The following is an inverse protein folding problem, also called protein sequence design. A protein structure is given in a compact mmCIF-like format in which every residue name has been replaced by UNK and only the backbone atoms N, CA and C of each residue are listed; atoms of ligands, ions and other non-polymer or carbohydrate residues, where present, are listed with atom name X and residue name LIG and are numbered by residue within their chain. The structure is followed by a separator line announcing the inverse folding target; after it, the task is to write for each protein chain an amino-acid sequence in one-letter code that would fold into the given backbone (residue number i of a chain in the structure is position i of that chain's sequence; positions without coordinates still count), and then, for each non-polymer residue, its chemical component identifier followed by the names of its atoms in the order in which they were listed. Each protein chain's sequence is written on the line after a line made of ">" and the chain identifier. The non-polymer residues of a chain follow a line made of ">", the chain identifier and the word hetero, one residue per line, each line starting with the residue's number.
data_IF_039916380505
#
_entry.id   IF_039916380505
#
_cell.length_a   1.000
_cell.length_b   1.000
_cell.length_c   1.000
_cell.angle_alpha   90.00
_cell.angle_beta   90.00
_cell.angle_gamma   90.00
#
_symmetry.space_group_name_H-M   'P 1'
#
loop_
_entity.id
_entity.type
_entity.pdbx_description
1 polymer ?
#
# COMPACT_ATOMS: atom_id res chain seq x y z
N UNK A 1 -12.50 -1.49 -2.70
CA UNK A 1 -11.86 -2.24 -3.83
C UNK A 1 -12.93 -2.32 -4.83
N UNK A 2 -14.13 -2.66 -4.57
CA UNK A 2 -14.96 -2.80 -5.44
C UNK A 2 -15.36 -1.74 -6.96
N UNK A 3 -15.01 -0.57 -6.50
CA UNK A 3 -14.35 0.02 -7.77
C UNK A 3 -13.26 0.36 -8.45
N UNK A 4 -12.43 -0.64 -8.05
CA UNK A 4 -11.18 -0.99 -8.40
C UNK A 4 -11.22 -1.53 -9.04
N UNK A 5 -11.94 -2.89 -8.82
CA UNK A 5 -12.59 -3.89 -9.60
C UNK A 5 -13.04 -3.49 -10.60
N UNK A 6 -13.79 -2.41 -10.58
CA UNK A 6 -14.48 -2.16 -11.96
C UNK A 6 -13.34 -1.47 -13.21
N UNK A 7 -12.67 -0.52 -12.66
CA UNK A 7 -11.58 -0.06 -12.79
C UNK A 7 -10.67 -1.11 -14.19
N UNK A 8 -10.02 -2.39 -13.07
CA UNK A 8 -9.63 -3.66 -13.62
C UNK A 8 -9.92 -3.89 -14.97
N UNK A 9 -11.54 -4.34 -14.36
CA UNK A 9 -12.18 -5.07 -15.61
C UNK A 9 -12.78 -3.77 -17.23
N UNK A 10 -12.93 -2.69 -16.85
CA UNK A 10 -12.49 -1.74 -17.62
C UNK A 10 -11.34 -1.38 -18.43
N UNK A 11 -10.18 -1.34 -17.37
CA UNK A 11 -9.14 -1.81 -18.30
C UNK A 11 -8.67 -2.89 -19.26
N UNK A 12 -9.05 -4.12 -19.08
CA UNK A 12 -9.37 -5.23 -19.75
C UNK A 12 -9.73 -5.30 -21.13
N UNK A 13 -11.08 -3.93 -21.52
CA UNK A 13 -11.48 -3.73 -22.93
C UNK A 13 -10.46 -2.53 -23.46
N UNK A 14 -9.81 -2.27 -23.20
CA UNK A 14 -8.85 -1.20 -23.36
C UNK A 14 -7.51 -1.62 -24.19
N UNK A 15 -7.77 -1.76 -25.64
CA UNK A 15 -6.69 -2.51 -26.74
C UNK A 15 -5.20 -2.00 -26.54
N UNK A 16 -4.78 -0.60 -25.76
CA UNK A 16 -3.61 -0.46 -25.33
C UNK A 16 -3.12 -0.32 -24.00
N UNK A 17 -3.69 -1.39 -23.39
CA UNK A 17 -3.47 -2.12 -22.01
C UNK A 17 -2.82 -3.14 -21.78
N UNK A 18 -1.72 -3.73 -21.63
CA UNK A 18 -1.42 -5.13 -21.14
C UNK A 18 -1.67 -5.39 -20.23
N UNK A 19 -2.69 -6.03 -19.81
CA UNK A 19 -3.79 -6.88 -19.15
C UNK A 19 -2.80 -7.32 -17.98
N UNK A 20 -1.90 -8.02 -18.41
CA UNK A 20 -0.40 -9.15 -17.59
C UNK A 20 0.02 -8.65 -17.05
N UNK A 21 0.22 -7.29 -17.36
CA UNK A 21 0.75 -6.19 -16.63
C UNK A 21 0.22 -4.76 -15.53
N UNK A 22 -0.64 -5.26 -14.72
CA UNK A 22 -1.09 -4.08 -14.09
C UNK A 22 -0.90 -4.03 -12.65
N UNK A 23 -0.13 -3.09 -12.39
CA UNK A 23 -0.40 -2.63 -10.74
C UNK A 23 -0.80 -1.13 -10.44
N UNK A 24 -1.32 -1.72 -8.72
CA UNK A 24 -1.77 -0.76 -8.07
C UNK A 24 -1.39 -0.04 -6.82
N UNK A 25 -0.74 1.41 -7.04
CA UNK A 25 0.14 2.22 -6.48
C UNK A 25 -1.10 2.91 -5.38
N UNK A 26 -0.89 3.12 -3.91
CA UNK A 26 -1.70 4.15 -3.35
C UNK A 26 -1.06 5.00 -2.06
N UNK A 27 -1.77 5.82 -1.78
CA UNK A 27 -1.26 7.17 -0.64
C UNK A 27 -1.67 7.04 0.38
N UNK A 28 -1.28 6.86 1.86
CA UNK A 28 -2.20 6.83 3.00
C UNK A 28 -3.70 5.91 3.07
N UNK A 29 -5.02 6.09 2.63
CA UNK A 29 -5.97 5.49 2.79
C UNK A 29 -6.11 4.81 1.63
N UNK A 30 -5.09 5.49 0.16
CA UNK A 30 -4.98 4.49 -0.64
C UNK A 30 -3.98 3.30 -0.80
N UNK A 31 -3.15 3.77 0.10
CA UNK A 31 -2.50 2.40 0.23
C UNK A 31 -2.93 1.17 0.25
N UNK A 32 -3.86 1.49 1.92
CA UNK A 32 -4.86 0.35 2.27
C UNK A 32 -5.85 -0.19 1.44
N UNK A 33 -6.05 0.53 0.90
CA UNK A 33 -6.85 -0.07 -0.73
C UNK A 33 -6.07 -0.95 -1.97
N UNK A 34 -4.79 -0.52 -2.13
CA UNK A 34 -4.08 -0.90 -2.76
C UNK A 34 -3.54 -2.63 -2.01
N UNK A 35 -3.50 -2.57 -0.47
CA UNK A 35 -3.02 -3.50 -0.04
C UNK A 35 -4.34 -4.84 0.41
N UNK A 36 -6.00 -4.21 0.18
CA UNK A 36 -7.02 -4.73 0.11
C UNK A 36 -7.10 -5.55 -1.79
N UNK A 37 -6.72 -4.61 -2.53
CA UNK A 37 -6.90 -5.22 -3.81
C UNK A 37 -6.18 -6.20 -4.13
N UNK A 38 -4.59 -6.03 -3.46
CA UNK A 38 -3.39 -6.99 -3.53
C UNK A 38 -4.33 -8.49 -3.29
N UNK A 39 -4.49 -8.53 -2.09
CA UNK A 39 -5.15 -9.84 -1.62
C UNK A 39 -6.20 -10.46 -2.08
N UNK A 40 -7.54 -9.36 -2.43
CA UNK A 40 -8.69 -9.87 -3.18
C UNK A 40 -8.43 -10.02 -4.79
N UNK A 41 -7.73 -9.54 -5.64
CA UNK A 41 -7.26 -9.95 -7.05
C UNK A 41 -6.11 -10.16 -7.41
N UNK A 42 -5.77 -11.49 -6.96
CA UNK A 42 -3.81 -11.82 -7.31
C UNK A 42 -4.09 -12.02 -8.56
N UNK A 43 -5.30 -11.89 -9.03
CA UNK A 43 -5.24 -12.87 -10.96
C UNK A 43 -5.52 -11.78 -11.50
N UNK A 44 -5.95 -10.25 -11.16
CA UNK A 44 -6.13 -9.08 -11.78
C UNK A 44 -5.02 -7.89 -11.59
N UNK A 45 -3.95 -8.30 -10.66
CA UNK A 45 -3.23 -7.29 -10.30
C UNK A 45 -1.57 -7.92 -9.74
N UNK A 46 -0.28 -7.31 -10.55
CA UNK A 46 0.60 -7.97 -10.73
C UNK A 46 1.04 -8.20 -9.44
N UNK A 47 1.51 -6.95 -9.02
CA UNK A 47 2.32 -6.08 -7.85
C UNK A 47 1.26 -4.85 -7.55
N UNK A 48 1.78 -4.81 -6.15
CA UNK A 48 1.21 -3.50 -5.42
C UNK A 48 2.25 -2.49 -4.75
N UNK A 49 2.31 -0.99 -4.99
CA UNK A 49 2.61 0.07 -4.43
C UNK A 49 1.88 0.49 -2.60
N UNK A 50 1.96 0.46 -1.58
CA UNK A 50 1.86 1.58 -0.48
C UNK A 50 2.25 2.38 0.23
N UNK A 51 2.28 3.13 0.01
CA UNK A 51 2.96 4.59 0.46
C UNK A 51 2.19 5.17 1.78
N UNK A 52 3.12 5.14 3.00
CA UNK A 52 2.33 5.52 3.96
C UNK A 52 1.03 4.77 4.31
N UNK A 53 0.57 3.77 4.57
CA UNK A 53 -0.84 3.38 4.79
C UNK A 53 -1.21 3.21 6.02
N UNK A 54 -2.15 3.75 5.92
CA UNK A 54 -2.85 4.04 7.28
C UNK A 54 -4.00 4.48 7.55
N UNK A 55 -5.24 3.70 8.08
CA UNK A 55 -6.48 4.56 8.32
C UNK A 55 -7.12 3.93 9.42
N UNK A 56 -7.47 4.36 10.32
CA UNK A 56 -8.04 4.36 11.49
C UNK A 56 -9.83 4.68 11.81
N UNK A 57 -10.45 3.77 12.74
CA UNK A 57 -11.36 3.73 13.48
C UNK A 57 -11.68 5.33 14.31
N UNK A 58 -12.10 6.18 13.74
CA UNK A 58 -12.47 7.93 14.40
C UNK A 58 -12.54 7.59 15.86
N UNK A 59 -13.45 6.33 16.59
CA UNK A 59 -13.45 6.38 17.87
C UNK A 59 -12.61 4.92 18.56
N UNK A 60 -11.89 3.78 17.89
CA UNK A 60 -11.65 2.49 18.54
C UNK A 60 -10.04 2.82 18.06
N UNK A 61 -9.47 3.42 17.12
CA UNK A 61 -8.14 3.66 16.86
C UNK A 61 -7.68 2.70 16.40
N UNK A 62 -8.70 1.49 15.92
CA UNK A 62 -8.24 0.10 15.44
C UNK A 62 -7.84 0.47 13.70
N UNK A 63 -6.98 -0.22 12.81
CA UNK A 63 -6.78 -0.28 11.98
C UNK A 63 -7.94 -0.54 11.04
N UNK A 64 -8.58 -0.01 9.60
CA UNK A 64 -9.29 -0.33 9.25
C UNK A 64 -8.65 -0.57 7.62
N UNK A 65 -10.08 -1.58 6.78
CA UNK A 65 -9.16 -1.03 5.52
C UNK A 65 -8.12 -2.48 4.88
N UNK A 66 -8.22 -3.80 6.40
CA UNK A 66 -6.73 -4.16 6.58
C UNK A 66 -7.44 -5.98 5.80
N UNK A 67 -8.55 -6.13 5.35
CA UNK A 67 -9.03 -7.35 4.73
C UNK A 67 -9.83 -7.71 5.65
N UNK A 68 -9.97 -7.28 7.29
CA UNK A 68 -10.47 -8.52 7.94
C UNK A 68 -12.10 -8.75 7.24
N UNK A 69 -12.53 -9.87 7.56
CA UNK A 69 -13.80 -10.46 6.86
C UNK A 69 -14.18 -10.60 5.31
N UNK A 70 -12.93 -10.25 4.66
CA UNK A 70 -13.01 -10.97 3.10
C UNK A 70 -13.10 -12.61 3.24
N UNK A 71 -13.30 -13.49 2.40
CA UNK A 71 -13.11 -14.28 1.86
C UNK A 71 -12.07 -14.49 0.72
N UNK A 72 -11.45 -15.57 1.42
CA UNK A 72 -9.69 -16.18 0.47
C UNK A 72 -8.78 -14.63 0.12
N UNK A 73 -9.01 -13.97 0.79
CA UNK A 73 -8.33 -12.74 1.45
C UNK A 73 -6.91 -13.75 1.10
N UNK A 74 -5.20 -13.02 0.59
CA UNK A 74 -4.25 -13.17 0.64
C UNK A 74 -3.45 -12.10 0.22
N UNK A 75 -3.05 -11.14 0.62
CA UNK A 75 -1.80 -10.40 -0.34
C UNK A 75 -0.77 -10.83 -0.41
N UNK A 76 -0.39 -10.53 -1.32
CA UNK A 76 1.05 -10.59 -2.17
C UNK A 76 1.57 -9.84 -3.21
N UNK A 77 3.13 -10.04 -3.38
CA UNK A 77 3.42 -9.14 -4.22
C UNK A 77 3.21 -7.57 -3.89
N UNK A 78 3.95 -7.03 -2.84
CA UNK A 78 3.77 -5.47 -2.09
C UNK A 78 5.20 -5.00 -1.96
N UNK A 79 5.56 -3.64 -2.08
CA UNK A 79 6.10 -2.85 -1.65
C UNK A 79 5.53 -2.11 -0.99
N UNK A 80 5.77 -2.15 0.40
CA UNK A 80 5.24 -0.64 1.37
C UNK A 80 6.91 0.04 1.67
N UNK A 81 6.81 1.62 1.55
CA UNK A 81 7.29 2.64 1.65
C UNK A 81 6.78 3.86 2.83
N UNK A 82 7.66 4.20 3.91
CA UNK A 82 6.72 4.67 4.80
C UNK A 82 8.17 5.59 5.78
N UNK A 83 8.44 6.97 6.07
CA UNK A 83 8.88 7.73 7.03
C UNK A 83 8.87 7.05 8.17
N UNK A 84 9.57 7.34 9.04
CA UNK A 84 10.15 6.68 10.26
C UNK A 84 9.51 7.68 11.58
N UNK A 85 9.40 8.76 11.22
CA UNK A 85 8.74 10.00 11.90
C UNK A 85 7.00 10.32 11.53
N UNK A 86 6.92 9.39 10.74
CA UNK A 86 5.28 9.85 9.97
C UNK A 86 4.23 9.37 10.66
N UNK A 87 3.79 10.32 11.46
CA UNK A 87 2.99 9.98 12.40
C UNK A 87 2.47 10.74 12.99
N UNK A 88 0.43 10.65 13.53
CA UNK A 88 -0.66 11.54 14.48
C UNK A 88 -0.59 11.75 15.31
N UNK A 89 -0.42 12.77 16.01
CA UNK A 89 -0.82 13.02 17.30
C UNK A 89 -2.11 13.02 17.61
N UNK A 90 -2.99 12.19 18.04
CA UNK A 90 -4.64 11.77 18.31
C UNK A 90 -4.83 12.48 19.87
N UNK A 91 -4.08 12.11 20.83
CA UNK A 91 -4.06 13.38 22.27
C UNK A 91 -2.95 13.19 22.52
N UNK A 92 -2.39 13.85 24.16
CA UNK A 92 -1.17 13.97 24.58
C UNK A 92 -0.54 13.03 24.82
N UNK A 93 -0.96 11.45 24.79
CA UNK A 93 -0.38 10.29 25.25
C UNK A 93 -0.44 9.29 24.03
N UNK A 94 -0.98 9.93 23.38
CA UNK A 94 -1.81 8.73 21.94
C UNK A 94 -0.74 9.65 20.69
N UNK A 95 -0.35 8.45 19.95
CA UNK A 95 0.58 8.65 18.94
C UNK A 95 0.08 7.18 18.07
N UNK A 96 -0.41 7.52 16.49
CA UNK A 96 -0.24 6.76 15.56
C UNK A 96 0.87 6.56 14.41
N UNK A 97 1.12 5.41 14.53
CA UNK A 97 2.60 5.27 13.55
C UNK A 97 2.37 4.29 12.38
N UNK A 98 2.57 5.45 11.36
CA UNK A 98 1.83 4.79 10.04
C UNK A 98 3.39 3.81 9.39
N UNK A 99 4.68 3.75 10.07
CA UNK A 99 5.54 3.02 10.06
C UNK A 99 5.05 1.44 10.46
N UNK A 100 4.37 1.36 11.81
CA UNK A 100 4.00 0.24 12.41
C UNK A 100 2.94 0.05 11.74
N UNK A 101 1.93 0.60 11.07
CA UNK A 101 0.61 0.14 10.56
C UNK A 101 1.21 -0.69 9.17
N UNK A 102 2.16 0.15 8.52
CA UNK A 102 2.95 -0.71 6.92
C UNK A 102 3.35 -1.62 7.61
N UNK A 103 4.08 -2.17 8.81
CA UNK A 103 4.86 -3.47 9.63
C UNK A 103 3.69 -4.13 9.80
N UNK A 104 2.96 -3.72 10.11
CA UNK A 104 1.87 -5.10 10.49
C UNK A 104 1.00 -5.59 9.52
N UNK A 105 0.99 -4.28 8.19
CA UNK A 105 0.60 -4.95 6.97
C UNK A 105 1.50 -6.19 5.96
N UNK A 106 2.73 -5.71 6.29
CA UNK A 106 3.72 -6.43 5.33
C UNK A 106 3.88 -7.45 5.92
N UNK A 107 4.28 -8.06 7.51
CA UNK A 107 3.77 -9.27 8.10
C UNK A 107 2.78 -10.09 7.72
N UNK A 108 1.57 -9.63 7.60
CA UNK A 108 0.61 -10.16 6.81
C UNK A 108 0.22 -10.86 5.23
N UNK A 109 1.06 -9.98 4.84
CA UNK A 109 1.61 -10.26 2.99
C UNK A 109 2.58 -11.42 2.91
N UNK A 110 2.28 -12.54 1.79
CA UNK A 110 3.21 -13.16 1.00
C UNK A 110 4.35 -12.71 0.28
N UNK A 111 5.65 -13.32 -0.26
CA UNK A 111 6.10 -13.02 -1.32
C UNK A 111 5.77 -12.71 -2.61
N UNK A 112 6.97 -12.08 -3.50
CA UNK A 112 7.63 -11.20 -2.97
C UNK A 112 6.78 -10.10 -2.20
N UNK A 113 7.92 -9.56 -1.50
CA UNK A 113 7.19 -8.30 -0.52
C UNK A 113 8.69 -7.48 -0.19
N UNK A 114 8.47 -6.23 0.26
CA UNK A 114 9.82 -5.34 0.93
C UNK A 114 8.87 -4.45 1.75
N UNK A 115 9.45 -4.07 2.70
CA UNK A 115 9.20 -2.78 3.51
C UNK A 115 10.36 -1.80 3.92
N UNK A 116 10.48 -0.85 2.96
CA UNK A 116 11.07 0.40 3.46
C UNK A 116 10.84 1.67 4.47
N UNK A 117 11.73 1.26 5.19
CA UNK A 117 11.33 2.58 6.16
C UNK A 117 12.57 3.69 5.59
N UNK A 118 12.36 4.47 5.67
CA UNK A 118 13.38 6.01 5.24
C UNK A 118 13.10 6.70 6.54
N UNK A 119 14.60 5.90 7.51
CA UNK A 119 15.14 7.33 8.31
C UNK A 119 15.48 8.40 8.55
N UNK A 120 14.59 9.23 9.62
CA UNK A 120 14.90 11.12 9.74
C UNK A 120 14.43 11.33 8.44
N UNK A 121 12.74 11.11 8.68
CA UNK A 121 11.69 11.11 7.37
C UNK A 121 10.52 11.11 8.22
N UNK A 122 9.87 12.29 7.79
CA UNK A 122 8.61 12.58 8.46
C UNK A 122 7.35 12.79 7.26
N UNK A 123 8.06 12.37 6.27
CA UNK A 123 7.23 12.39 4.74
C UNK A 123 6.07 11.56 4.66
N UNK A 124 5.07 12.41 4.12
CA UNK A 124 4.20 11.02 4.18
C UNK A 124 3.38 10.93 2.71
N UNK A 125 3.26 9.58 2.24
CA UNK A 125 2.62 9.18 1.23
C UNK A 125 3.70 9.50 -0.13
N UNK A 126 2.93 10.24 -1.39
CA UNK A 126 3.69 10.87 -2.65
C UNK A 126 4.76 11.92 -2.10
N UNK A 127 4.63 12.33 -1.07
CA UNK A 127 5.86 13.16 -0.22
C UNK A 127 7.58 12.53 -0.46
N UNK A 128 7.00 11.26 0.12
CA UNK A 128 8.60 10.51 0.19
C UNK A 128 8.94 10.44 -1.27
N UNK A 129 8.26 10.20 -2.51
CA UNK A 129 8.65 10.26 -3.58
C UNK A 129 9.49 11.55 -4.20
N UNK A 130 8.52 12.35 -3.86
CA UNK A 130 9.27 13.70 -4.47
C UNK A 130 10.63 14.19 -3.03
N UNK A 131 10.54 14.43 -2.12
CA UNK A 131 11.59 14.51 -0.89
C UNK A 131 12.67 13.28 -0.46
N UNK A 132 12.37 12.26 -0.99
CA UNK A 132 13.43 11.41 -0.70
C UNK A 132 14.37 10.70 -1.95
N UNK A 133 15.12 10.83 -1.95
CA UNK A 133 15.65 10.78 -3.32
C UNK A 133 16.12 8.93 -3.52
N UNK A 134 16.22 8.38 -2.69
CA UNK A 134 16.23 6.90 -3.08
C UNK A 134 14.77 5.97 -2.97
N UNK A 135 13.92 6.87 -2.29
CA UNK A 135 12.29 6.70 -2.58
C UNK A 135 12.04 5.99 -4.28
N UNK A 136 12.22 7.30 -4.87
CA UNK A 136 11.84 7.00 -5.94
C UNK A 136 12.07 5.61 -7.36
N UNK A 137 14.20 5.73 -6.91
CA UNK A 137 14.36 4.59 -7.37
C UNK A 137 14.08 3.03 -6.97
N UNK A 138 13.66 3.17 -6.00
CA UNK A 138 13.21 2.16 -5.06
C UNK A 138 11.66 1.97 -5.59
N UNK A 139 11.04 2.60 -5.86
CA UNK A 139 9.44 2.24 -6.38
C UNK A 139 9.80 2.21 -7.85
N UNK A 140 10.45 2.59 -8.76
CA UNK A 140 10.71 1.67 -10.35
C UNK A 140 11.41 0.69 -9.93
N UNK A 141 12.17 0.38 -9.44
CA UNK A 141 12.83 -1.10 -9.66
C UNK A 141 12.06 -2.12 -9.02
N UNK A 142 10.87 -1.49 -7.93
CA UNK A 142 9.96 -3.00 -7.30
C UNK A 142 9.13 -3.05 -8.69
N UNK A 143 8.83 -2.00 -9.30
CA UNK A 143 7.74 -2.24 -10.36
C UNK A 143 9.13 -3.40 -11.84
N UNK A 144 9.86 -2.67 -11.83
CA UNK A 144 10.81 -3.54 -12.69
C UNK A 144 10.55 -5.04 -12.75
N UNK A 145 11.08 -5.52 -11.42
CA UNK A 145 11.34 -6.69 -10.87
C UNK A 145 10.02 -7.57 -10.82
N UNK A 146 8.63 -6.72 -10.46
CA UNK A 146 7.63 -7.86 -10.14
C UNK A 146 6.59 -7.55 -10.98
N UNK A 147 6.37 -6.19 -12.09
CA UNK A 147 5.08 -6.14 -13.09
C UNK A 147 5.22 -6.69 -13.89
#
# INVERSE_FOLDING_TARGET
>A
FLDVHAALVWLQSQSKIDISRIAVVGSGSGGNIAYVCSGVFPELIKTSVSLSPGLWGAASLEPLVIGTGLESFGPRSMLFMVGDQDQIAVSEDQILSYKDFASFLEEQTAEPKDLRVFTDSADHGYALLDNVVEAQDLFFLWLEENL
#
